data_IF_613456631848
#
_entry.id   IF_613456631848
#
_cell.length_a   1.000
_cell.length_b   1.000
_cell.length_c   1.000
_cell.angle_alpha   90.00
_cell.angle_beta   90.00
_cell.angle_gamma   90.00
#
_symmetry.space_group_name_H-M   'P 1'
#
loop_
_entity.id
_entity.type
_entity.pdbx_description
1 polymer ?
#
# COMPACT_ATOMS: atom_id res chain seq x y z
N UNK A 1 45.40 28.52 -16.91
CA UNK A 1 45.81 27.28 -15.52
C UNK A 1 45.35 27.41 -14.47
N UNK A 2 45.70 29.08 -14.03
CA UNK A 2 45.58 29.37 -12.61
C UNK A 2 44.25 29.45 -12.45
N UNK A 3 43.36 30.17 -12.79
CA UNK A 3 41.33 30.19 -12.72
C UNK A 3 40.98 29.40 -12.78
N UNK A 4 41.27 28.41 -14.00
CA UNK A 4 40.49 27.15 -13.76
C UNK A 4 41.37 25.99 -12.38
N UNK A 5 42.43 26.15 -11.93
CA UNK A 5 42.69 25.59 -10.87
C UNK A 5 41.63 26.43 -9.41
N UNK A 6 41.61 27.45 -9.37
CA UNK A 6 41.31 27.89 -8.10
C UNK A 6 39.26 27.64 -8.17
N UNK A 7 38.59 27.74 -9.00
CA UNK A 7 37.39 27.44 -9.49
C UNK A 7 37.26 26.27 -9.12
N UNK A 8 38.12 24.96 -9.21
CA UNK A 8 37.66 23.94 -9.34
C UNK A 8 38.25 23.38 -7.74
N UNK A 9 38.90 23.80 -6.77
CA UNK A 9 39.32 24.19 -5.78
C UNK A 9 38.00 24.88 -4.89
N UNK A 10 37.36 25.55 -5.37
CA UNK A 10 36.10 26.39 -4.66
C UNK A 10 34.63 25.73 -4.59
N UNK A 11 34.65 24.90 -5.75
CA UNK A 11 33.86 23.67 -6.14
C UNK A 11 33.67 22.62 -5.54
N UNK A 12 34.68 22.21 -4.99
CA UNK A 12 35.40 21.27 -4.46
C UNK A 12 35.37 21.29 -2.80
N UNK A 13 35.45 22.79 -2.06
CA UNK A 13 35.42 23.15 -1.25
C UNK A 13 33.67 23.44 -0.45
N UNK A 14 32.67 23.82 -1.47
CA UNK A 14 31.53 24.32 -1.60
C UNK A 14 30.51 23.04 -1.15
N UNK A 15 31.32 22.10 -2.33
CA UNK A 15 30.60 20.38 -1.91
C UNK A 15 30.88 19.96 -0.48
N UNK A 16 32.36 20.00 0.06
CA UNK A 16 32.51 19.73 1.03
C UNK A 16 32.00 20.05 2.30
N UNK A 17 31.50 21.49 2.23
CA UNK A 17 30.60 22.74 3.35
C UNK A 17 29.55 22.11 3.43
N UNK A 18 28.71 21.65 2.31
CA UNK A 18 27.42 21.26 1.79
C UNK A 18 27.00 20.11 2.64
N UNK A 19 27.96 18.86 2.07
CA UNK A 19 27.96 17.73 2.56
C UNK A 19 28.31 17.53 4.60
N UNK A 20 29.17 18.43 4.85
CA UNK A 20 29.47 18.36 6.28
C UNK A 20 28.10 19.00 7.58
N UNK A 21 27.41 20.11 6.29
CA UNK A 21 25.96 20.45 6.67
C UNK A 21 24.96 19.73 6.78
N UNK A 22 25.37 18.70 6.05
CA UNK A 22 24.21 18.03 5.42
C UNK A 22 24.31 16.59 6.57
N UNK A 23 25.45 16.24 6.60
CA UNK A 23 26.15 15.38 7.68
C UNK A 23 25.34 15.89 8.84
N UNK A 24 25.56 17.15 9.37
CA UNK A 24 24.98 17.79 10.63
C UNK A 24 23.79 17.42 10.95
N UNK A 25 23.37 18.19 9.43
CA UNK A 25 21.99 17.85 10.15
C UNK A 25 21.23 16.35 9.97
N UNK A 26 21.89 15.62 9.36
CA UNK A 26 21.12 14.24 9.36
C UNK A 26 22.05 13.43 10.80
N UNK A 27 22.62 14.41 11.64
CA UNK A 27 22.58 13.71 13.15
C UNK A 27 21.88 14.25 13.88
N UNK A 28 21.88 15.69 13.72
CA UNK A 28 20.80 16.24 14.33
C UNK A 28 19.22 15.61 14.28
N UNK A 29 18.99 15.61 12.73
CA UNK A 29 17.87 15.09 12.37
C UNK A 29 17.33 13.56 13.40
N UNK A 30 18.89 12.59 12.80
CA UNK A 30 18.93 11.13 13.73
C UNK A 30 18.32 11.26 14.95
N UNK A 31 18.66 12.32 16.03
CA UNK A 31 18.44 12.47 17.33
C UNK A 31 17.25 13.05 17.53
N UNK A 32 16.22 13.96 16.73
CA UNK A 32 15.38 14.55 17.41
C UNK A 32 14.00 13.58 16.59
N UNK A 33 14.58 12.79 15.72
CA UNK A 33 13.50 12.29 14.98
C UNK A 33 12.89 10.70 16.39
N UNK A 34 13.64 10.74 17.20
CA UNK A 34 13.64 9.66 17.96
C UNK A 34 12.83 10.47 19.05
N UNK A 35 12.94 11.42 19.36
CA UNK A 35 12.02 12.16 20.39
C UNK A 35 10.90 13.02 20.01
N UNK A 36 10.73 13.45 18.49
CA UNK A 36 10.04 14.55 18.05
C UNK A 36 9.60 14.10 16.91
N UNK A 37 7.97 13.74 16.39
CA UNK A 37 7.51 12.69 15.53
C UNK A 37 7.92 13.87 14.09
N UNK A 38 9.00 13.83 13.55
CA UNK A 38 9.89 14.95 12.58
C UNK A 38 8.97 14.46 11.30
N UNK A 39 8.39 13.55 10.86
CA UNK A 39 7.85 12.55 9.50
C UNK A 39 6.27 13.43 9.92
N UNK A 40 5.80 13.81 11.10
CA UNK A 40 4.60 14.24 11.09
C UNK A 40 4.60 15.70 11.33
N UNK A 41 5.43 15.85 11.55
CA UNK A 41 5.80 17.42 11.72
C UNK A 41 5.87 17.75 10.35
N UNK A 42 6.88 17.46 9.56
CA UNK A 42 7.18 17.55 8.18
C UNK A 42 5.67 17.73 7.19
N UNK A 43 4.98 16.46 7.43
CA UNK A 43 4.00 16.23 6.43
C UNK A 43 2.87 17.22 6.74
N UNK A 44 3.00 17.76 8.24
CA UNK A 44 1.64 18.85 8.29
C UNK A 44 2.62 20.40 7.93
N UNK A 45 3.91 20.46 8.02
CA UNK A 45 4.21 21.75 7.46
C UNK A 45 4.06 21.54 6.01
N UNK A 46 4.45 20.56 5.30
CA UNK A 46 4.08 20.48 3.64
C UNK A 46 2.83 20.74 3.21
N UNK A 47 1.58 20.22 4.58
CA UNK A 47 0.00 20.02 4.19
C UNK A 47 -0.16 21.40 4.22
N UNK A 48 0.75 22.11 5.15
CA UNK A 48 -0.74 23.92 5.45
C UNK A 48 0.39 24.47 4.13
N UNK A 49 1.36 24.13 3.49
CA UNK A 49 2.19 25.15 2.55
C UNK A 49 1.27 24.34 1.36
N UNK A 50 1.14 23.47 1.30
CA UNK A 50 0.28 23.06 -0.22
C UNK A 50 -0.83 23.39 -0.38
N UNK A 51 -1.28 23.96 1.23
CA UNK A 51 -3.29 24.51 1.04
C UNK A 51 -3.07 25.96 0.83
N UNK A 52 -2.12 26.63 1.18
CA UNK A 52 -2.32 27.88 0.81
C UNK A 52 -1.62 27.86 -0.91
N UNK A 53 -0.23 27.46 -1.59
CA UNK A 53 0.43 27.23 -2.71
C UNK A 53 0.76 25.62 -3.49
N UNK A 54 -0.87 25.40 -3.94
CA UNK A 54 -0.61 23.80 -4.25
C UNK A 54 0.81 23.57 -5.39
N UNK A 55 0.97 24.37 -6.37
CA UNK A 55 2.01 23.71 -6.84
C UNK A 55 3.41 24.28 -6.57
N UNK A 56 3.62 25.45 -5.31
CA UNK A 56 4.83 25.83 -4.36
C UNK A 56 4.92 24.37 -2.92
N UNK A 57 3.98 24.56 -2.69
CA UNK A 57 4.44 23.46 -1.15
C UNK A 57 4.33 22.15 -2.26
N UNK A 58 3.72 21.52 -3.28
CA UNK A 58 4.45 20.45 -3.78
C UNK A 58 5.75 20.50 -4.34
N UNK A 59 6.26 21.06 -4.89
CA UNK A 59 7.84 21.83 -5.42
C UNK A 59 8.34 21.38 -4.19
N UNK A 60 8.14 22.13 -3.34
CA UNK A 60 9.08 22.31 -1.78
C UNK A 60 8.84 20.60 -1.33
N UNK A 61 8.05 20.83 -1.03
CA UNK A 61 7.92 18.98 -0.25
C UNK A 61 8.43 17.85 -0.55
N UNK A 62 8.38 17.67 -2.60
CA UNK A 62 9.06 16.97 -3.34
C UNK A 62 10.32 17.07 -3.38
N UNK A 63 11.30 18.43 -3.31
CA UNK A 63 12.59 19.03 -2.91
C UNK A 63 13.02 18.44 -1.82
N UNK A 64 12.82 18.76 -0.56
CA UNK A 64 12.87 18.38 0.41
C UNK A 64 13.71 16.63 1.44
N UNK A 65 12.10 16.20 0.47
CA UNK A 65 12.33 14.85 0.31
C UNK A 65 13.26 14.41 -0.36
N UNK A 66 13.78 15.02 -1.35
CA UNK A 66 14.54 14.34 -2.44
C UNK A 66 15.99 14.30 -1.51
N UNK A 67 16.22 15.60 -1.39
CA UNK A 67 17.74 15.85 -0.51
C UNK A 67 17.89 15.57 0.48
N UNK A 68 17.01 15.15 1.25
CA UNK A 68 17.07 14.83 2.87
C UNK A 68 16.66 13.35 3.07
N UNK A 69 15.80 12.78 2.33
CA UNK A 69 15.50 11.24 3.15
C UNK A 69 15.86 10.37 1.48
N UNK A 70 15.70 11.20 0.28
CA UNK A 70 15.99 9.96 -1.30
C UNK A 70 17.65 10.37 -1.22
N UNK A 71 18.27 9.80 -0.67
CA UNK A 71 20.16 10.05 -0.55
C UNK A 71 20.47 8.63 -0.99
N UNK A 72 21.18 8.25 -2.00
CA UNK A 72 21.47 6.95 -2.10
C UNK A 72 23.02 6.74 -0.79
N UNK A 73 23.10 7.77 -0.10
CA UNK A 73 24.55 7.24 0.71
C UNK A 73 23.61 7.22 1.98
N UNK A 74 22.75 7.79 2.34
CA UNK A 74 22.01 7.32 3.55
C UNK A 74 21.36 5.74 3.39
N UNK A 75 20.87 5.71 2.08
CA UNK A 75 20.10 4.78 1.98
C UNK A 75 21.14 3.53 1.51
N UNK A 76 22.37 3.68 1.21
CA UNK A 76 24.11 2.26 1.38
C UNK A 76 24.02 2.37 2.56
N UNK A 77 24.17 3.30 3.70
CA UNK A 77 24.07 2.96 5.21
C UNK A 77 23.11 2.18 5.60
N UNK A 78 21.83 2.61 5.56
CA UNK A 78 21.12 1.64 5.85
C UNK A 78 21.01 0.43 5.30
N UNK A 79 21.38 0.30 4.47
CA UNK A 79 21.32 -1.50 3.68
C UNK A 79 22.55 -2.25 3.85
N UNK A 80 23.97 -1.56 3.95
CA UNK A 80 24.88 -2.08 5.17
C UNK A 80 24.72 -2.42 6.25
N UNK A 81 23.97 -1.67 7.12
CA UNK A 81 23.18 -1.81 8.39
C UNK A 81 22.39 -2.90 8.80
N UNK A 82 21.54 -2.91 8.08
CA UNK A 82 20.56 -4.07 8.10
C UNK A 82 21.13 -5.31 7.27
N UNK A 83 22.03 -5.42 6.40
CA UNK A 83 22.89 -6.66 5.82
C UNK A 83 23.71 -7.35 7.28
N UNK A 84 24.50 -6.30 7.82
CA UNK A 84 25.27 -6.43 8.98
C UNK A 84 24.38 -7.58 10.45
N UNK A 85 22.93 -7.12 10.07
CA UNK A 85 22.14 -7.70 11.07
C UNK A 85 21.54 -8.51 10.51
N UNK A 86 21.49 -8.56 9.02
CA UNK A 86 21.07 -9.93 8.91
C UNK A 86 21.55 -11.40 8.89
N UNK A 87 23.35 -10.84 8.13
CA UNK A 87 24.80 -11.88 8.70
C UNK A 87 24.41 -12.72 10.20
N UNK A 88 24.25 -11.39 10.76
CA UNK A 88 24.57 -12.13 12.58
C UNK A 88 22.57 -12.80 13.32
N UNK A 89 22.32 -13.14 11.51
CA UNK A 89 20.67 -13.51 12.77
C UNK A 89 20.68 -15.21 11.68
N UNK A 90 20.33 -16.37 12.39
CA UNK A 90 20.29 -17.81 12.36
C UNK A 90 19.10 -17.72 11.08
N UNK A 91 18.20 -17.27 11.03
CA UNK A 91 16.96 -17.17 10.24
C UNK A 91 15.74 -18.90 10.40
N UNK A 92 16.25 -19.27 11.80
CA UNK A 92 14.95 -20.32 12.14
C UNK A 92 14.01 -19.76 12.56
N UNK A 93 13.84 -18.89 13.39
CA UNK A 93 12.88 -18.00 14.04
C UNK A 93 12.71 -16.64 13.27
N UNK A 94 12.08 -16.26 12.75
CA UNK A 94 11.76 -14.45 12.11
C UNK A 94 10.40 -14.49 12.88
N UNK A 95 10.32 -13.02 13.09
CA UNK A 95 9.31 -12.21 13.34
C UNK A 95 8.94 -10.96 12.43
N UNK A 96 8.10 -10.61 11.49
CA UNK A 96 7.62 -9.93 10.53
C UNK A 96 6.63 -8.74 10.88
N UNK A 97 6.54 -7.57 11.81
CA UNK A 97 5.97 -7.15 12.16
C UNK A 97 5.14 -6.01 10.42
N UNK A 98 3.81 -6.51 10.57
CA UNK A 98 3.22 -5.84 9.31
C UNK A 98 3.33 -4.21 9.86
N UNK A 99 2.46 -3.68 8.76
CA UNK A 99 1.67 -2.05 9.04
C UNK A 99 0.76 -2.36 9.97
N UNK A 100 -0.65 -1.76 10.45
CA UNK A 100 -1.38 -1.76 10.97
C UNK A 100 -2.77 -1.06 10.19
N UNK A 101 -2.45 -0.79 8.60
CA UNK A 101 -3.61 -1.02 7.33
C UNK A 101 -3.52 -2.31 7.33
N UNK A 102 -4.86 -2.93 6.49
CA UNK A 102 -5.09 -4.32 5.77
C UNK A 102 -4.13 -3.88 5.04
N UNK A 103 -4.01 -2.91 3.63
CA UNK A 103 -3.55 -3.08 2.73
C UNK A 103 -2.54 -3.41 2.59
N UNK A 104 -1.40 -2.69 3.59
CA UNK A 104 0.07 -2.93 3.71
C UNK A 104 0.31 -4.29 4.21
N UNK A 105 -0.78 -5.15 5.08
CA UNK A 105 -0.68 -6.47 5.49
C UNK A 105 -0.65 -6.93 4.35
N UNK A 106 -1.60 -7.33 3.45
CA UNK A 106 -1.83 -7.92 2.64
C UNK A 106 -0.46 -7.86 1.58
N UNK A 107 0.27 -6.65 1.24
CA UNK A 107 1.61 -5.72 0.62
C UNK A 107 2.83 -6.43 1.24
N UNK A 108 2.74 -6.73 2.40
CA UNK A 108 4.22 -7.18 2.98
C UNK A 108 4.06 -8.69 3.51
N UNK A 109 3.43 -9.34 3.13
CA UNK A 109 3.30 -10.56 2.49
C UNK A 109 4.66 -11.42 1.77
N UNK A 110 4.69 -10.54 0.55
CA UNK A 110 5.82 -10.86 -0.24
C UNK A 110 7.43 -10.91 0.60
N UNK A 111 7.60 -10.70 2.25
CA UNK A 111 8.54 -10.99 2.66
C UNK A 111 8.25 -12.27 2.92
N UNK A 112 7.46 -12.27 3.48
CA UNK A 112 7.53 -13.89 4.36
C UNK A 112 7.98 -15.17 2.72
N UNK A 113 7.38 -14.64 1.98
CA UNK A 113 7.36 -15.90 0.29
C UNK A 113 8.79 -15.48 0.27
N UNK A 114 9.54 -14.92 0.14
CA UNK A 114 11.30 -14.34 -0.07
C UNK A 114 11.76 -15.15 0.89
N UNK A 115 11.62 -14.02 2.72
CA UNK A 115 12.33 -15.12 2.96
C UNK A 115 12.48 -16.75 3.29
N UNK A 116 11.34 -17.24 3.17
CA UNK A 116 10.58 -18.76 3.07
C UNK A 116 11.66 -19.14 2.03
N UNK A 117 12.19 -18.47 0.62
CA UNK A 117 12.44 -18.86 -0.60
C UNK A 117 14.40 -18.78 -0.07
N UNK A 118 14.72 -17.94 0.89
CA UNK A 118 15.78 -17.65 1.51
C UNK A 118 16.12 -18.47 2.36
N UNK A 119 15.13 -19.61 2.93
CA UNK A 119 15.55 -20.79 3.86
C UNK A 119 15.16 -20.55 5.35
N UNK A 120 14.39 -19.55 5.61
CA UNK A 120 13.52 -18.95 6.77
C UNK A 120 13.14 -20.45 6.94
N UNK A 121 13.45 -20.77 8.91
CA UNK A 121 12.72 -22.22 9.18
C UNK A 121 11.60 -22.00 9.65
N UNK A 122 11.12 -20.99 10.41
CA UNK A 122 9.79 -20.44 10.84
C UNK A 122 9.40 -19.09 10.78
N UNK A 123 8.73 -18.44 10.54
CA UNK A 123 8.16 -16.84 10.05
C UNK A 123 6.75 -16.99 11.01
N UNK A 124 7.23 -15.87 11.57
CA UNK A 124 5.69 -15.60 12.47
C UNK A 124 5.68 -13.85 12.21
N UNK A 125 3.93 -13.83 11.50
CA UNK A 125 3.61 -12.55 11.37
C UNK A 125 2.86 -11.58 12.60
N UNK A 126 3.34 -10.51 12.91
CA UNK A 126 2.29 -9.78 14.09
C UNK A 126 1.20 -9.07 13.10
N UNK A 127 0.44 -8.69 13.01
CA UNK A 127 -0.53 -7.91 12.17
C UNK A 127 -1.94 -7.21 12.84
N UNK A 128 -2.41 -6.33 11.88
CA UNK A 128 -3.60 -6.18 12.64
C UNK A 128 -4.82 -6.96 12.73
N UNK A 129 -5.85 -6.94 13.72
CA UNK A 129 -7.04 -7.98 14.23
C UNK A 129 -7.78 -8.57 13.05
N UNK A 130 -8.38 -7.17 12.04
CA UNK A 130 -8.99 -6.70 10.96
C UNK A 130 -7.95 -7.81 9.51
N UNK A 131 -7.05 -7.90 9.56
CA UNK A 131 -6.35 -8.15 8.32
C UNK A 131 -6.35 -10.35 8.83
N UNK A 132 -6.57 -10.54 9.89
CA UNK A 132 -6.35 -11.81 10.45
C UNK A 132 -6.67 -12.64 9.31
N UNK A 133 -7.72 -13.10 8.76
CA UNK A 133 -8.67 -14.13 7.84
C UNK A 133 -8.22 -13.87 6.68
N UNK A 134 -7.18 -13.17 6.35
CA UNK A 134 -6.69 -13.04 4.67
C UNK A 134 -5.36 -13.27 5.00
N UNK A 135 -4.56 -13.45 6.46
CA UNK A 135 -3.12 -13.89 6.26
C UNK A 135 -3.22 -14.85 6.70
N UNK A 136 -4.07 -16.29 7.56
CA UNK A 136 -3.85 -17.04 8.51
C UNK A 136 -3.72 -18.37 7.72
N UNK A 137 -4.07 -18.36 6.51
CA UNK A 137 -3.48 -19.45 5.14
C UNK A 137 -2.08 -19.65 4.72
N UNK A 138 -1.54 -19.00 4.76
CA UNK A 138 -0.56 -18.51 3.82
C UNK A 138 0.57 -19.74 4.47
N UNK A 139 1.22 -20.46 3.56
CA UNK A 139 1.72 -21.51 3.82
C UNK A 139 3.14 -21.07 4.39
N UNK A 140 4.07 -20.08 3.85
CA UNK A 140 5.09 -19.52 4.03
C UNK A 140 4.90 -18.71 5.35
N UNK A 141 3.82 -18.69 6.46
CA UNK A 141 3.48 -18.47 7.61
C UNK A 141 3.73 -18.98 8.85
N UNK A 142 4.53 -19.36 9.78
CA UNK A 142 4.31 -20.15 11.10
C UNK A 142 2.75 -20.00 11.51
N UNK A 143 3.15 -18.80 12.01
CA UNK A 143 2.29 -18.29 13.26
C UNK A 143 1.28 -17.16 12.92
N UNK A 144 0.29 -16.79 13.16
CA UNK A 144 -0.45 -15.13 12.56
C UNK A 144 -0.68 -14.56 14.03
N UNK A 145 -0.61 -13.68 14.54
CA UNK A 145 -0.27 -12.89 16.10
C UNK A 145 -1.62 -11.79 15.57
N UNK A 146 -2.12 -11.82 15.43
CA UNK A 146 -3.61 -10.59 15.00
C UNK A 146 -3.55 -9.51 16.79
N UNK A 147 -2.51 -8.70 16.72
CA UNK A 147 -2.04 -8.11 18.17
C UNK A 147 -2.89 -6.43 17.84
N UNK A 148 -2.83 -6.21 16.58
CA UNK A 148 -3.33 -4.55 16.29
C UNK A 148 -4.60 -3.94 16.86
N UNK A 149 -5.44 -3.46 17.25
CA UNK A 149 -6.86 -3.05 16.67
C UNK A 149 -6.98 -2.00 15.69
N UNK A 150 -6.05 -0.60 16.23
CA UNK A 150 -6.22 0.38 15.50
C UNK A 150 -5.86 1.27 14.23
N UNK A 151 -5.96 1.68 13.49
CA UNK A 151 -5.15 2.06 12.24
C UNK A 151 -4.08 3.21 13.06
N UNK A 152 -2.88 3.60 12.28
CA UNK A 152 -1.87 4.84 12.87
C UNK A 152 -1.48 4.88 14.16
N UNK A 153 -2.08 3.85 15.14
CA UNK A 153 -1.35 4.30 16.92
C UNK A 153 -1.51 2.49 17.16
N UNK A 154 -0.29 2.21 17.69
CA UNK A 154 -0.03 1.09 18.91
C UNK A 154 -0.40 1.53 19.89
N UNK A 155 -0.61 1.11 20.86
CA UNK A 155 -0.93 1.04 22.03
C UNK A 155 0.13 0.76 23.41
N UNK A 156 0.41 0.70 24.52
CA UNK A 156 1.12 0.39 25.49
C UNK A 156 1.24 -1.21 25.60
N UNK A 157 -0.31 -1.47 25.98
CA UNK A 157 -0.46 -3.35 25.95
C UNK A 157 -0.58 -4.10 24.68
N UNK A 158 -0.53 -3.12 23.57
CA UNK A 158 -0.44 -3.88 22.19
C UNK A 158 1.60 -4.32 22.08
N UNK A 159 1.96 -2.98 22.62
CA UNK A 159 3.72 -3.03 22.63
C UNK A 159 3.81 -3.85 23.64
N UNK A 160 3.79 -4.43 24.46
CA UNK A 160 4.09 -5.00 26.05
C UNK A 160 3.50 -6.46 25.64
N UNK A 161 2.66 -7.16 25.19
CA UNK A 161 2.25 -8.24 24.09
C UNK A 161 3.33 -8.41 23.49
N UNK A 162 3.69 -7.29 22.59
CA UNK A 162 4.39 -8.01 21.10
C UNK A 162 6.27 -8.03 21.70
N UNK A 163 6.51 -7.14 22.97
CA UNK A 163 7.51 -7.40 23.67
C UNK A 163 7.63 -8.44 24.32
N UNK A 164 6.43 -9.26 24.80
CA UNK A 164 6.69 -10.21 25.38
C UNK A 164 6.51 -11.55 24.54
N UNK A 165 5.91 -11.29 23.48
CA UNK A 165 6.27 -12.34 22.55
C UNK A 165 7.26 -12.56 21.93
N UNK A 166 8.08 -11.53 21.39
CA UNK A 166 8.96 -11.75 21.17
C UNK A 166 10.18 -12.21 22.25
N UNK A 167 10.02 -11.89 23.50
CA UNK A 167 11.00 -13.01 24.62
C UNK A 167 10.51 -14.32 24.30
N UNK A 168 9.21 -14.74 24.81
CA UNK A 168 9.09 -15.75 24.61
C UNK A 168 9.83 -16.93 23.98
N UNK A 169 9.43 -16.40 22.28
CA UNK A 169 9.76 -16.59 21.26
C UNK A 169 11.63 -17.05 20.89
N UNK A 170 12.03 -16.23 21.19
CA UNK A 170 13.34 -15.84 20.94
C UNK A 170 13.41 -15.88 20.05
N UNK A 171 12.90 -15.11 18.70
CA UNK A 171 13.59 -14.62 17.28
C UNK A 171 14.60 -14.32 17.56
N UNK A 172 15.59 -14.79 16.23
CA UNK A 172 16.62 -15.00 15.85
C UNK A 172 16.80 -13.22 14.95
N UNK A 173 15.86 -12.73 14.16
CA UNK A 173 15.42 -11.53 13.57
C UNK A 173 13.73 -11.07 13.88
N UNK A 174 13.75 -9.89 14.07
CA UNK A 174 12.69 -8.72 14.04
C UNK A 174 12.92 -8.06 12.48
N UNK A 175 11.78 -8.07 11.61
CA UNK A 175 11.66 -7.49 10.37
C UNK A 175 10.57 -6.69 11.14
N UNK A 176 10.77 -4.50 11.50
CA UNK A 176 9.44 -3.82 11.13
C UNK A 176 9.42 -3.20 10.49
N UNK A 177 8.07 -3.36 9.57
CA UNK A 177 7.60 -2.44 8.60
C UNK A 177 6.52 -1.81 9.22
N UNK A 178 6.28 -1.54 10.20
CA UNK A 178 4.96 -0.42 10.30
C UNK A 178 6.23 0.64 11.11
N UNK A 179 5.38 1.84 10.89
CA UNK A 179 6.59 3.07 10.88
C UNK A 179 6.29 3.58 12.28
N UNK A 180 5.03 3.16 13.04
CA UNK A 180 4.80 3.44 14.26
C UNK A 180 5.32 2.92 15.43
N UNK A 181 6.03 1.71 14.82
CA UNK A 181 7.34 1.22 16.02
C UNK A 181 8.25 1.67 15.94
N UNK A 182 9.05 1.66 16.92
CA UNK A 182 10.80 1.83 16.77
C UNK A 182 11.46 1.46 17.35
N UNK A 183 12.83 1.07 17.30
CA UNK A 183 13.79 0.28 18.58
C UNK A 183 13.43 0.37 19.89
N UNK A 184 13.04 1.20 20.36
CA UNK A 184 13.13 1.55 21.18
C UNK A 184 12.05 1.32 22.07
N UNK A 185 10.98 1.04 21.56
CA UNK A 185 9.81 0.59 21.70
C UNK A 185 9.31 -1.09 21.67
N UNK A 186 10.72 -1.74 20.68
CA UNK A 186 10.51 -3.12 20.75
C UNK A 186 12.20 -3.89 20.87
N UNK A 187 12.08 -4.83 22.00
CA UNK A 187 12.89 -5.51 22.43
C UNK A 187 13.86 -6.42 21.63
N UNK A 188 14.02 -6.70 20.69
CA UNK A 188 14.53 -7.58 19.47
C UNK A 188 16.53 -7.95 19.62
N UNK A 189 16.15 -8.94 19.48
CA UNK A 189 18.03 -8.86 19.74
C UNK A 189 18.40 -8.24 18.07
N UNK A 190 18.27 -9.01 16.90
CA UNK A 190 18.71 -8.86 15.69
C UNK A 190 17.75 -7.59 14.97
N UNK A 191 17.22 -6.26 14.94
CA UNK A 191 16.33 -5.71 14.17
C UNK A 191 16.54 -4.85 13.14
N UNK A 192 15.59 -5.05 12.48
CA UNK A 192 15.42 -4.55 11.38
C UNK A 192 14.02 -3.44 11.41
N UNK A 193 14.26 -2.17 11.16
CA UNK A 193 13.59 -1.21 11.33
C UNK A 193 12.72 -0.56 9.85
N UNK A 194 12.04 -0.31 9.54
CA UNK A 194 11.06 0.66 8.60
C UNK A 194 12.21 1.85 7.77
N UNK A 195 12.67 2.47 7.84
CA UNK A 195 13.20 3.55 7.84
C UNK A 195 14.25 3.06 6.71
N UNK A 196 14.99 2.00 6.87
CA UNK A 196 15.87 1.38 5.34
C UNK A 196 14.54 1.48 4.03
N UNK A 197 13.39 0.37 4.65
CA UNK A 197 12.55 0.27 3.55
C UNK A 197 11.98 2.10 2.73
N UNK A 198 11.42 3.03 3.93
CA UNK A 198 10.74 4.15 3.27
C UNK A 198 12.51 5.26 2.64
N UNK A 199 13.51 4.75 2.81
CA UNK A 199 14.57 5.23 2.14
C UNK A 199 14.35 4.67 0.69
N UNK A 200 14.32 3.51 1.13
CA UNK A 200 14.27 2.53 -0.48
C UNK A 200 13.69 3.19 -1.39
N UNK A 201 12.30 3.21 -0.80
CA UNK A 201 10.62 3.79 -1.51
C UNK A 201 11.04 5.24 -2.13
N UNK A 202 11.66 6.40 -1.12
CA UNK A 202 11.84 7.14 -1.69
C UNK A 202 12.84 7.75 -2.57
N UNK A 203 13.80 7.01 -2.70
CA UNK A 203 14.72 6.84 -3.69
C UNK A 203 14.47 6.36 -4.92
N UNK A 204 13.66 5.38 -5.25
CA UNK A 204 13.08 4.68 -6.50
C UNK A 204 11.65 5.62 -7.07
N UNK A 205 10.94 5.92 -6.03
CA UNK A 205 10.26 7.06 -6.46
C UNK A 205 10.46 8.36 -7.41
N UNK A 206 11.76 9.09 -6.80
CA UNK A 206 12.23 10.13 -7.61
C UNK A 206 12.94 9.81 -8.69
N UNK A 207 13.78 8.66 -8.40
CA UNK A 207 14.62 7.88 -10.00
C UNK A 207 13.12 7.55 -10.76
N UNK A 208 12.11 7.90 -10.59
CA UNK A 208 11.17 7.01 -11.68
C UNK A 208 11.28 5.52 -11.97
N UNK A 209 11.69 4.87 -11.37
CA UNK A 209 11.88 3.65 -11.10
C UNK A 209 10.53 3.19 -11.17
N UNK A 210 10.37 1.62 -10.87
CA UNK A 210 9.53 0.41 -10.57
C UNK A 210 9.42 0.97 -9.11
N UNK A 211 8.18 1.05 -8.04
CA UNK A 211 8.56 1.61 -6.95
C UNK A 211 7.04 1.00 -5.82
N UNK A 212 6.53 0.14 -6.32
CA UNK A 212 4.99 0.05 -6.03
C UNK A 212 5.82 -1.11 -4.42
N UNK A 213 4.98 -0.99 -3.81
CA UNK A 213 5.42 -1.37 -2.31
C UNK A 213 5.87 -2.81 -1.89
N UNK A 214 4.80 -3.50 -2.88
CA UNK A 214 5.43 -5.30 -2.26
C UNK A 214 6.70 -5.10 -3.41
N UNK A 215 6.88 -4.93 -4.33
CA UNK A 215 7.56 -4.75 -4.73
C UNK A 215 9.15 -4.56 -4.15
N UNK A 216 8.91 -2.81 -4.19
CA UNK A 216 9.68 -2.54 -3.23
C UNK A 216 10.21 -3.41 -1.61
N UNK A 217 9.57 -3.77 -1.23
CA UNK A 217 9.91 -4.67 -0.10
C UNK A 217 10.58 -6.17 -0.41
N UNK A 218 10.06 -6.91 -1.64
CA UNK A 218 10.82 -7.77 -2.29
C UNK A 218 12.68 -7.35 -2.65
N UNK A 219 12.16 -6.30 -3.25
CA UNK A 219 13.70 -6.03 -3.57
C UNK A 219 14.72 -5.22 -2.64
N UNK A 220 13.81 -4.59 -1.62
CA UNK A 220 14.83 -4.61 -0.33
C UNK A 220 14.89 -5.18 0.52
N UNK A 221 14.38 -6.34 0.18
CA UNK A 221 15.28 -7.77 1.41
C UNK A 221 16.35 -8.27 0.34
N UNK A 222 15.75 -8.95 -0.72
CA UNK A 222 17.28 -9.03 -1.64
C UNK A 222 18.31 -8.44 -1.41
N UNK A 223 18.47 -7.08 -1.48
CA UNK A 223 19.54 -6.36 -1.12
C UNK A 223 19.89 -6.61 0.17
N UNK A 224 19.10 -6.88 0.98
CA UNK A 224 19.77 -6.86 2.55
C UNK A 224 20.48 -8.29 2.86
N UNK A 225 19.62 -9.32 1.91
CA UNK A 225 20.15 -10.81 2.42
C UNK A 225 21.16 -11.12 1.29
N UNK A 226 21.49 -10.29 0.26
CA UNK A 226 22.57 -10.47 -0.92
C UNK A 226 22.21 -11.86 -2.00
N UNK A 227 20.91 -11.52 -2.12
CA UNK A 227 20.32 -12.53 -3.40
C UNK A 227 19.70 -12.14 -4.55
N UNK A 228 19.70 -12.89 -5.20
CA UNK A 228 18.96 -12.48 -6.43
C UNK A 228 17.45 -13.06 -7.21
N UNK A 229 16.69 -13.53 -5.91
CA UNK A 229 15.20 -13.93 -6.54
C UNK A 229 14.71 -12.88 -7.06
N UNK A 230 13.23 -13.65 -8.10
CA UNK A 230 12.94 -12.49 -9.30
C UNK A 230 11.25 -12.81 -8.03
N UNK A 231 10.92 -11.49 -8.33
CA UNK A 231 9.86 -10.94 -7.83
C UNK A 231 8.56 -12.21 -8.85
N UNK A 232 7.70 -12.59 -7.99
CA UNK A 232 6.40 -13.44 -9.04
C UNK A 232 4.91 -12.72 -8.80
N UNK A 233 4.78 -12.96 -7.44
CA UNK A 233 3.40 -12.25 -7.51
C UNK A 233 3.13 -11.92 -5.83
N UNK A 234 1.94 -11.44 -5.40
CA UNK A 234 1.37 -11.57 -4.07
C UNK A 234 0.24 -12.38 -4.04
N UNK A 235 0.64 -13.42 -2.99
CA UNK A 235 -0.44 -14.36 -3.17
C UNK A 235 -1.47 -13.21 -1.67
N UNK A 236 -2.51 -14.42 -1.97
CA UNK A 236 -3.79 -14.81 -0.92
C UNK A 236 -4.40 -16.32 -0.95
N UNK A 237 -4.29 -15.95 0.56
CA UNK A 237 -4.62 -17.83 1.18
C UNK A 237 -6.19 -17.48 1.60
N UNK A 238 -6.78 -18.12 1.06
CA UNK A 238 -8.95 -18.24 1.26
C UNK A 238 -9.43 -19.25 2.03
N UNK A 239 -10.02 -19.18 2.95
CA UNK A 239 -10.40 -20.44 3.07
C UNK A 239 -12.12 -21.12 2.26
N UNK A 240 -11.89 -22.53 2.20
CA UNK A 240 -12.34 -23.13 1.40
C UNK A 240 -14.37 -22.61 2.24
N UNK A 241 -14.39 -22.63 3.30
CA UNK A 241 -15.83 -21.56 4.09
C UNK A 241 -16.37 -20.40 3.87
N UNK A 242 -14.89 -19.38 3.46
CA UNK A 242 -14.93 -17.97 2.85
C UNK A 242 -15.78 -17.74 1.25
N UNK A 243 -14.93 -19.20 0.66
CA UNK A 243 -15.14 -19.12 -1.04
C UNK A 243 -16.59 -19.23 -0.96
N UNK A 244 -16.84 -20.27 0.25
CA UNK A 244 -18.58 -20.67 -0.06
C UNK A 244 -19.24 -19.52 -0.04
N UNK A 245 -18.81 -18.87 1.06
CA UNK A 245 -20.03 -17.79 1.37
C UNK A 245 -20.07 -16.43 0.25
N UNK A 246 -18.88 -16.39 -0.31
CA UNK A 246 -18.76 -15.36 -1.32
C UNK A 246 -19.77 -16.34 -2.93
N UNK A 247 -19.35 -17.59 -2.92
CA UNK A 247 -20.61 -18.45 -3.54
C UNK A 247 -22.05 -18.19 -3.81
N UNK A 248 -22.55 -18.03 -2.81
CA UNK A 248 -23.91 -17.75 -2.59
C UNK A 248 -24.19 -16.76 -3.16
N UNK A 249 -23.10 -15.45 -2.73
CA UNK A 249 -23.53 -14.08 -3.49
C UNK A 249 -23.51 -14.01 -5.07
N UNK A 250 -22.47 -14.80 -5.84
CA UNK A 250 -22.39 -14.90 -6.99
C UNK A 250 -23.11 -15.38 -7.55
N UNK A 251 -23.88 -17.01 -6.86
CA UNK A 251 -24.95 -17.89 -7.70
C UNK A 251 -26.15 -16.93 -7.74
N UNK A 252 -26.05 -15.93 -6.94
CA UNK A 252 -27.87 -15.58 -7.09
C UNK A 252 -27.70 -14.32 -8.77
N UNK A 253 -26.19 -14.00 -9.42
CA UNK A 253 -26.12 -13.16 -10.34
C UNK A 253 -26.52 -13.96 -11.75
N UNK A 254 -27.42 -13.09 -12.38
CA UNK A 254 -27.25 -13.95 -13.98
C UNK A 254 -26.54 -14.09 -14.36
N UNK A 255 -26.25 -15.41 -15.23
CA UNK A 255 -25.06 -16.22 -15.99
C UNK A 255 -24.17 -15.39 -16.96
N UNK A 256 -25.36 -14.66 -17.67
CA UNK A 256 -25.05 -13.59 -19.10
C UNK A 256 -24.12 -12.25 -18.47
N UNK A 257 -24.75 -12.41 -17.36
CA UNK A 257 -23.78 -10.76 -16.99
C UNK A 257 -22.68 -10.61 -16.61
N UNK A 258 -21.94 -9.74 -17.17
CA UNK A 258 -20.52 -9.03 -16.60
C UNK A 258 -20.96 -8.40 -15.03
N UNK A 259 -19.50 -9.06 -14.20
CA UNK A 259 -20.07 -8.64 -13.03
C UNK A 259 -19.32 -7.52 -12.52
N UNK A 260 -19.33 -6.27 -11.94
CA UNK A 260 -18.49 -5.15 -11.66
C UNK A 260 -18.54 -5.04 -9.88
N UNK A 261 -17.70 -5.05 -9.61
CA UNK A 261 -17.62 -5.06 -7.76
C UNK A 261 -16.90 -3.46 -7.96
N UNK A 262 -18.09 -2.65 -7.12
CA UNK A 262 -17.34 -1.20 -7.19
C UNK A 262 -17.40 -0.89 -5.90
N UNK A 263 -16.37 -1.02 -5.27
CA UNK A 263 -15.82 -0.93 -3.85
C UNK A 263 -16.04 1.13 -3.62
N UNK A 264 -17.16 1.35 -2.64
CA UNK A 264 -17.13 3.01 -2.28
C UNK A 264 -16.18 3.80 -1.36
N UNK A 265 -15.67 2.62 -0.57
CA UNK A 265 -15.33 3.39 1.07
C UNK A 265 -13.77 3.36 0.81
N UNK A 266 -13.61 4.66 1.68
CA UNK A 266 -12.19 4.75 1.95
C UNK A 266 -11.80 5.28 3.40
N UNK A 267 -10.90 5.00 3.94
CA UNK A 267 -10.70 5.00 5.05
C UNK A 267 -10.31 7.10 5.15
N UNK A 268 -9.27 7.12 4.60
CA UNK A 268 -9.35 8.52 4.46
C UNK A 268 -9.43 9.32 3.47
N UNK A 269 -9.99 10.66 3.92
CA UNK A 269 -10.97 11.33 3.01
C UNK A 269 -10.02 12.08 1.45
N UNK A 270 -8.50 11.51 1.56
CA UNK A 270 -7.63 12.06 1.02
C UNK A 270 -7.59 10.89 -0.90
N UNK A 271 -8.28 9.78 0.02
CA UNK A 271 -8.06 8.43 -1.17
C UNK A 271 -9.48 8.50 -1.11
N UNK A 272 -10.35 9.15 -0.58
CA UNK A 272 -12.07 8.59 -0.61
C UNK A 272 -12.44 9.53 -2.20
N UNK A 273 -13.31 8.60 -3.01
CA UNK A 273 -13.81 9.42 -4.24
C UNK A 273 -14.93 10.17 -3.94
N UNK A 274 -14.81 11.11 -4.77
CA UNK A 274 -16.04 12.03 -4.36
C UNK A 274 -17.05 11.66 -4.89
N UNK A 275 -18.43 12.25 -3.70
CA UNK A 275 -19.83 11.42 -3.98
C UNK A 275 -20.02 11.43 -5.44
N UNK A 276 -20.08 12.70 -5.67
CA UNK A 276 -20.58 12.92 -7.26
C UNK A 276 -20.07 12.21 -8.35
N UNK A 277 -18.67 12.04 -8.14
CA UNK A 277 -17.73 10.99 -9.23
C UNK A 277 -18.22 9.65 -8.75
N UNK A 278 -18.21 9.15 -7.58
CA UNK A 278 -18.85 7.71 -7.59
C UNK A 278 -20.05 7.54 -8.55
N UNK A 279 -20.83 8.68 -7.96
CA UNK A 279 -22.59 8.34 -8.59
C UNK A 279 -22.64 8.54 -10.49
N UNK A 280 -21.76 9.49 -10.64
CA UNK A 280 -21.60 9.21 -12.20
C UNK A 280 -20.85 8.08 -13.20
N UNK A 281 -19.82 7.68 -12.05
CA UNK A 281 -19.61 5.99 -12.29
C UNK A 281 -20.93 5.35 -12.81
N UNK A 282 -21.79 5.08 -11.31
CA UNK A 282 -22.45 4.19 -11.31
C UNK A 282 -23.98 4.30 -12.15
N UNK A 283 -24.26 5.49 -12.23
CA UNK A 283 -24.94 5.84 -13.20
C UNK A 283 -24.80 5.46 -14.63
N UNK A 284 -23.28 5.41 -15.04
CA UNK A 284 -23.01 4.86 -16.46
C UNK A 284 -22.99 3.98 -16.29
N UNK A 285 -22.16 3.31 -15.58
CA UNK A 285 -21.91 1.76 -15.51
C UNK A 285 -23.43 0.84 -15.40
N UNK A 286 -24.71 1.29 -14.55
CA UNK A 286 -25.96 0.85 -14.65
C UNK A 286 -26.62 0.85 -15.94
N UNK A 287 -26.42 2.17 -16.92
CA UNK A 287 -27.15 2.00 -17.93
C UNK A 287 -26.71 0.39 -19.01
N UNK A 288 -25.15 0.04 -18.75
CA UNK A 288 -24.90 -0.81 -19.68
C UNK A 288 -25.71 -2.01 -19.10
N UNK A 289 -26.33 -2.60 -20.54
CA UNK A 289 -27.13 -3.95 -20.89
C UNK A 289 -26.30 -5.53 -20.25
N UNK A 290 -26.83 -6.23 -19.63
CA UNK A 290 -25.82 -7.50 -19.51
C UNK A 290 -24.58 -7.23 -17.95
N UNK A 291 -25.02 -6.30 -17.49
CA UNK A 291 -24.03 -5.95 -16.34
C UNK A 291 -24.93 -6.07 -15.02
N UNK A 292 -24.34 -6.29 -13.68
CA UNK A 292 -24.41 -6.60 -12.46
C UNK A 292 -23.67 -5.67 -11.75
N UNK A 293 -23.74 -4.72 -10.86
CA UNK A 293 -22.70 -4.22 -10.17
C UNK A 293 -23.08 -4.99 -8.71
N UNK A 294 -22.27 -5.24 -7.82
CA UNK A 294 -21.97 -5.55 -6.58
C UNK A 294 -21.61 -3.93 -6.09
N UNK A 295 -22.32 -3.65 -5.50
CA UNK A 295 -22.09 -2.56 -4.16
C UNK A 295 -21.42 -2.30 -3.17
N UNK A 296 -19.79 -2.72 -3.09
CA UNK A 296 -19.41 -2.68 -1.52
C UNK A 296 -20.11 -1.93 -0.21
N UNK A 297 -19.87 -2.34 0.93
CA UNK A 297 -20.54 -1.75 1.80
C UNK A 297 -19.94 -0.47 2.51
N UNK A 298 -20.32 0.50 3.29
CA UNK A 298 -19.44 1.55 3.65
C UNK A 298 -19.51 0.99 5.09
N UNK A 299 -17.77 0.97 5.85
CA UNK A 299 -17.36 0.98 6.53
C UNK A 299 -16.74 1.81 7.53
N UNK A 300 -16.29 3.08 6.85
CA UNK A 300 -15.86 4.32 7.40
C UNK A 300 -16.53 5.50 7.37
N UNK A 301 -17.67 5.48 5.81
CA UNK A 301 -18.41 6.62 5.92
C UNK A 301 -20.05 6.08 5.96
N UNK A 302 -20.54 6.76 7.35
CA UNK A 302 -21.94 6.06 8.11
C UNK A 302 -22.81 6.58 6.57
N UNK A 303 -23.98 5.35 6.41
CA UNK A 303 -25.19 5.72 5.09
C UNK A 303 -24.66 5.95 4.08
N UNK A 304 -22.87 5.81 3.49
CA UNK A 304 -22.74 5.79 2.60
C UNK A 304 -23.37 5.38 0.61
N UNK A 305 -23.55 3.34 1.16
CA UNK A 305 -24.16 2.84 0.59
C UNK A 305 -25.71 3.05 -0.21
N UNK A 306 -26.04 3.04 0.82
CA UNK A 306 -27.49 3.85 0.93
C UNK A 306 -27.88 5.15 0.28
N UNK A 307 -27.17 6.02 0.67
CA UNK A 307 -27.12 7.15 -0.04
C UNK A 307 -26.56 6.96 -1.51
N UNK A 308 -25.87 6.68 -2.16
CA UNK A 308 -25.41 5.96 -3.56
C UNK A 308 -26.88 5.39 -4.04
N UNK A 309 -26.48 4.40 -2.88
CA UNK A 309 -27.96 3.29 -4.14
C UNK A 309 -29.58 4.28 -3.80
N UNK A 310 -30.19 4.99 -3.11
CA UNK A 310 -31.16 5.93 -2.98
C UNK A 310 -30.90 6.53 -4.70
N UNK A 311 -30.10 7.33 -5.08
CA UNK A 311 -30.02 8.34 -5.91
C UNK A 311 -29.54 7.77 -7.26
N UNK A 312 -29.21 6.65 -7.47
CA UNK A 312 -28.99 5.84 -8.83
C UNK A 312 -30.16 5.93 -8.95
N UNK A 313 -30.66 5.94 -10.53
CA UNK A 313 -32.00 5.76 -11.41
C UNK A 313 -32.26 4.33 -11.71
N UNK A 314 -31.35 3.72 -12.52
CA UNK A 314 -31.42 2.45 -12.86
C UNK A 314 -30.54 1.39 -11.69
N UNK A 315 -31.68 0.68 -11.33
CA UNK A 315 -31.09 -0.20 -9.97
C UNK A 315 -31.33 -2.25 -10.29
N UNK A 316 -31.84 -1.74 -11.44
CA UNK A 316 -32.22 -3.40 -11.85
C UNK A 316 -31.46 -4.67 -11.41
N UNK A 317 -30.31 -4.05 -11.59
CA UNK A 317 -29.20 -5.58 -11.29
C UNK A 317 -28.20 -5.10 -10.26
N UNK A 318 -28.10 -4.09 -9.53
CA UNK A 318 -27.42 -3.32 -8.30
C UNK A 318 -27.80 -4.44 -6.61
N UNK A 319 -26.60 -4.75 -6.42
CA UNK A 319 -26.76 -5.40 -5.49
C UNK A 319 -25.68 -5.22 -4.43
N UNK A 320 -26.77 -4.41 -3.08
CA UNK A 320 -25.68 -3.97 -2.30
C UNK A 320 -25.48 -4.83 -1.04
N UNK A 321 -24.08 -5.03 -0.53
CA UNK A 321 -23.43 -5.83 0.24
C UNK A 321 -23.95 -5.63 1.76
N UNK A 322 -24.24 -6.55 2.24
CA UNK A 322 -24.17 -6.42 3.81
C UNK A 322 -22.59 -6.30 4.30
N UNK A 323 -22.74 -5.76 5.50
CA UNK A 323 -21.98 -5.57 6.09
C UNK A 323 -21.23 -6.54 7.00
N UNK A 324 -21.84 -7.89 7.01
CA UNK A 324 -21.38 -8.56 7.70
C UNK A 324 -20.84 -9.82 7.23
N UNK A 325 -20.46 -9.85 5.93
CA UNK A 325 -19.62 -10.41 4.95
C UNK A 325 -18.22 -10.26 5.62
N UNK A 326 -17.59 -11.21 5.71
CA UNK A 326 -16.28 -11.66 6.29
C UNK A 326 -15.45 -11.13 5.15
N UNK A 327 -14.17 -10.42 5.71
CA UNK A 327 -13.22 -9.58 4.68
C UNK A 327 -12.63 -10.53 3.96
N UNK A 328 -12.36 -11.75 4.33
CA UNK A 328 -11.97 -13.14 2.91
C UNK A 328 -13.03 -13.56 2.06
N UNK A 329 -14.18 -13.64 2.87
CA UNK A 329 -15.06 -13.87 1.73
C UNK A 329 -15.46 -12.63 0.88
N UNK A 330 -14.78 -11.60 1.50
CA UNK A 330 -14.92 -10.20 0.42
C UNK A 330 -14.02 -10.44 -0.70
N UNK A 331 -12.49 -11.26 0.15
CA UNK A 331 -11.70 -10.82 -1.33
C UNK A 331 -12.10 -11.99 -2.24
N UNK A 332 -12.68 -13.32 -2.13
CA UNK A 332 -13.21 -14.19 -2.56
C UNK A 332 -14.01 -13.72 -3.46
N UNK A 333 -15.21 -13.14 -3.11
CA UNK A 333 -16.10 -12.50 -3.85
C UNK A 333 -15.82 -11.81 -5.66
N UNK A 334 -14.54 -10.59 -4.81
CA UNK A 334 -13.53 -9.72 -5.89
C UNK A 334 -13.32 -10.86 -6.88
N UNK A 335 -12.90 -11.91 -6.97
CA UNK A 335 -12.62 -13.15 -7.83
C UNK A 335 -13.19 -13.70 -8.42
N UNK A 336 -14.35 -13.87 -7.94
CA UNK A 336 -15.65 -14.43 -9.13
C UNK A 336 -16.03 -13.14 -9.86
N UNK A 337 -15.83 -11.52 -9.83
CA UNK A 337 -15.99 -10.79 -10.69
C UNK A 337 -14.90 -10.79 -11.80
N UNK A 338 -15.42 -9.84 -13.10
CA UNK A 338 -14.66 -9.65 -14.21
C UNK A 338 -13.76 -8.24 -14.21
N UNK A 339 -14.92 -7.24 -13.35
CA UNK A 339 -13.89 -5.69 -13.04
C UNK A 339 -14.03 -5.28 -11.10
N UNK A 340 -13.01 -5.08 -10.79
CA UNK A 340 -12.83 -4.27 -9.76
C UNK A 340 -12.58 -2.91 -9.79
N UNK A 341 -13.59 -2.20 -8.93
CA UNK A 341 -12.99 -0.52 -9.25
C UNK A 341 -13.13 0.02 -7.67
N UNK A 342 -11.82 0.72 -7.55
CA UNK A 342 -11.72 1.14 -6.32
C UNK A 342 -10.99 2.19 -6.45
N UNK A 343 -10.73 3.11 -5.68
CA UNK A 343 -9.73 4.00 -4.84
C UNK A 343 -8.34 3.54 -4.46
N UNK A 344 -7.63 3.76 -3.60
CA UNK A 344 -6.30 3.41 -3.00
C UNK A 344 -7.03 3.03 -1.46
N UNK A 345 -7.50 2.00 -1.27
CA UNK A 345 -8.12 0.94 -0.23
C UNK A 345 -7.30 -0.25 0.09
N UNK A 346 -7.70 -0.96 1.35
CA UNK A 346 -7.41 -2.32 1.52
C UNK A 346 -8.30 -3.13 -0.02
N UNK A 347 -9.08 -2.85 -0.23
CA UNK A 347 -9.87 -3.54 -1.16
C UNK A 347 -8.93 -3.92 -2.46
N UNK A 348 -8.41 -2.51 -2.77
CA UNK A 348 -7.48 -2.81 -3.81
C UNK A 348 -6.00 -3.85 -4.21
N UNK A 349 -5.70 -3.72 -2.68
CA UNK A 349 -4.16 -4.38 -3.01
C UNK A 349 -5.26 -6.11 -2.67
N UNK A 350 -6.20 -6.26 -1.85
CA UNK A 350 -6.92 -7.66 -2.06
C UNK A 350 -7.40 -8.11 -3.18
N UNK A 351 -8.33 -6.69 -3.89
CA UNK A 351 -8.22 -7.22 -5.16
C UNK A 351 -7.23 -7.59 -6.31
N UNK A 352 -6.04 -7.23 -6.19
CA UNK A 352 -4.75 -6.81 -6.91
C UNK A 352 -3.89 -7.97 -6.69
N UNK A 353 -3.78 -8.84 -5.63
CA UNK A 353 -3.82 -10.49 -5.08
C UNK A 353 -4.08 -11.00 -5.78
N UNK A 354 -3.18 -12.71 -6.32
CA UNK A 354 -3.54 -13.92 -6.63
C UNK A 354 -4.06 -14.48 -5.56
N UNK A 355 -5.39 -15.25 -5.79
CA UNK A 355 -5.70 -15.89 -5.00
C UNK A 355 -5.98 -17.43 -5.33
N UNK A 356 -5.48 -18.27 -4.14
CA UNK A 356 -5.31 -19.70 -3.79
C UNK A 356 -6.24 -19.64 -2.72
N UNK A 357 -6.79 -21.12 -2.47
CA UNK A 357 -7.46 -21.76 -1.41
C UNK A 357 -5.97 -21.86 -0.75
N UNK A 358 -7.25 -21.96 0.65
CA UNK A 358 -5.75 -23.03 1.36
C UNK A 358 -5.55 -24.43 1.34
N UNK A 359 -5.31 -24.89 0.36
CA UNK A 359 -5.15 -26.54 -0.50
C UNK A 359 -4.10 -25.77 -1.53
N UNK A 360 -3.72 -24.52 -1.91
CA UNK A 360 -3.12 -23.86 -3.26
C UNK A 360 -3.80 -24.13 -4.38
N UNK A 361 -4.65 -24.45 -4.50
CA UNK A 361 -5.92 -24.59 -5.42
C UNK A 361 -6.39 -22.85 -5.70
N UNK A 362 -5.90 -22.66 -7.25
CA UNK A 362 -5.79 -21.21 -7.79
C UNK A 362 -7.82 -21.11 -8.10
N UNK A 363 -7.76 -20.00 -7.81
CA UNK A 363 -9.56 -19.15 -8.12
C UNK A 363 -9.24 -18.65 -9.42
N UNK A 364 -10.06 -18.11 -9.80
CA UNK A 364 -10.50 -17.37 -10.95
C UNK A 364 -9.17 -16.53 -11.72
N UNK A 365 -8.22 -15.44 -10.75
CA UNK A 365 -7.65 -14.79 -10.67
C UNK A 365 -7.98 -13.91 -12.36
N UNK A 366 -8.80 -13.61 -12.79
CA UNK A 366 -9.03 -12.82 -13.96
C UNK A 366 -10.25 -11.44 -13.99
N UNK A 367 -10.05 -10.78 -12.56
CA UNK A 367 -10.83 -9.92 -11.97
C UNK A 367 -9.39 -8.54 -12.70
N UNK A 368 -10.74 -7.47 -13.71
CA UNK A 368 -9.38 -6.37 -14.08
C UNK A 368 -9.59 -5.54 -13.19
N UNK A 369 -8.67 -4.62 -12.98
CA UNK A 369 -8.46 -3.76 -11.73
C UNK A 369 -8.36 -2.22 -12.57
N UNK A 370 -9.40 -1.29 -12.04
CA UNK A 370 -9.53 -0.18 -12.65
C UNK A 370 -9.34 0.63 -11.35
N UNK A 371 -8.10 1.28 -10.88
CA UNK A 371 -8.25 2.02 -9.63
C UNK A 371 -8.23 3.75 -10.40
N UNK A 372 -8.47 4.61 -8.96
CA UNK A 372 -8.96 6.17 -9.33
C UNK A 372 -8.20 6.23 -7.90
N UNK A 373 -6.97 7.24 -8.03
CA UNK A 373 -5.82 7.91 -7.37
C UNK A 373 -5.61 8.88 -7.39
N UNK A 374 -5.85 9.55 -5.87
CA UNK A 374 -6.23 10.36 -5.51
C UNK A 374 -4.51 10.94 -4.84
N UNK A 375 -4.90 11.54 -3.62
CA UNK A 375 -3.48 12.13 -2.99
C UNK A 375 -2.11 11.32 -3.09
N UNK A 376 -2.56 9.96 -3.31
CA UNK A 376 -1.88 8.91 -2.84
C UNK A 376 -0.54 8.68 -4.18
N UNK A 377 1.02 8.49 -4.31
CA UNK A 377 1.47 8.70 -5.36
C UNK A 377 1.17 6.94 -6.24
N UNK A 378 0.56 7.41 -7.27
CA UNK A 378 0.03 6.12 -7.64
C UNK A 378 1.10 4.44 -8.28
N UNK A 379 1.95 5.45 -8.46
CA UNK A 379 3.46 4.35 -8.52
C UNK A 379 3.82 3.53 -7.28
N UNK A 380 3.14 3.99 -6.18
CA UNK A 380 4.11 3.28 -5.03
C UNK A 380 2.71 2.40 -4.65
N UNK A 381 1.44 2.84 -4.71
CA UNK A 381 0.45 1.42 -3.95
C UNK A 381 -0.71 1.05 -5.44
N UNK A 382 -0.80 1.55 -6.57
CA UNK A 382 -1.39 1.34 -7.18
C UNK A 382 -0.49 0.23 -8.62
N UNK A 383 -1.66 -0.24 -9.45
CA UNK A 383 -1.17 -1.21 -10.57
C UNK A 383 -1.70 -1.04 -11.70
N UNK A 384 -0.64 -1.31 -12.38
CA UNK A 384 -1.01 -0.38 -13.88
C UNK A 384 -0.20 -1.28 -15.08
N UNK A 385 -0.83 -2.00 -16.15
CA UNK A 385 -0.40 -3.13 -16.90
C UNK A 385 0.07 -2.36 -17.94
N UNK A 386 0.32 -0.95 -18.26
CA UNK A 386 0.60 -0.36 -19.47
C UNK A 386 1.59 0.66 -18.99
N UNK A 387 1.97 1.05 -18.04
CA UNK A 387 2.91 1.76 -17.17
C UNK A 387 4.27 1.09 -17.05
N UNK A 388 5.90 1.37 -17.37
CA UNK A 388 6.69 0.69 -17.22
C UNK A 388 6.80 0.92 -15.84
N UNK A 389 6.75 1.81 -14.82
CA UNK A 389 6.76 2.01 -14.04
C UNK A 389 5.71 2.00 -12.48
N UNK A 390 4.96 1.24 -13.09
CA UNK A 390 4.23 0.89 -12.25
C UNK A 390 4.47 -0.89 -12.12
N UNK A 391 3.99 -1.45 -10.67
CA UNK A 391 3.63 -3.18 -11.00
C UNK A 391 2.25 -3.48 -11.24
N UNK A 392 2.29 -4.37 -12.30
CA UNK A 392 0.96 -5.25 -12.97
C UNK A 392 0.49 -5.70 -11.38
N UNK A 393 -0.92 -5.76 -11.49
CA UNK A 393 -1.42 -6.71 -10.51
C UNK A 393 -1.09 -7.78 -10.34
N UNK A 394 -1.30 -8.92 -9.99
CA UNK A 394 -0.78 -10.34 -9.57
C UNK A 394 -2.01 -11.02 -9.77
N UNK A 395 -3.26 -10.70 -10.83
CA UNK A 395 -3.78 -11.13 -11.30
C UNK A 395 -3.34 -11.06 -12.64
N UNK A 396 -4.32 -12.04 -13.56
CA UNK A 396 -4.40 -13.06 -15.07
C UNK A 396 -5.18 -11.84 -15.71
N UNK A 397 -5.53 -10.66 -15.64
CA UNK A 397 -6.35 -10.02 -15.86
C UNK A 397 -5.64 -8.43 -16.13
N UNK A 398 -6.37 -7.07 -16.72
CA UNK A 398 -5.67 -5.80 -17.10
C UNK A 398 -5.67 -5.37 -15.52
N UNK A 399 -5.06 -4.38 -15.17
CA UNK A 399 -4.87 -3.19 -14.28
C UNK A 399 -4.63 -1.75 -14.44
N UNK A 400 -5.24 -0.82 -13.95
CA UNK A 400 -5.05 0.26 -14.86
C UNK A 400 -5.37 1.29 -13.74
N UNK A 401 -4.75 2.64 -13.74
CA UNK A 401 -4.81 3.77 -12.35
C UNK A 401 -4.90 4.87 -13.53
N UNK A 402 -6.13 5.58 -12.92
CA UNK A 402 -6.49 6.94 -13.20
C UNK A 402 -6.16 7.68 -12.29
N UNK A 403 -5.12 8.61 -12.33
CA UNK A 403 -4.24 9.36 -11.63
C UNK A 403 -4.48 11.18 -11.80
N UNK A 404 -5.11 11.30 -10.76
CA UNK A 404 -5.76 13.24 -10.50
C UNK A 404 -4.39 13.86 -10.72
N UNK A 405 -4.89 14.93 -11.72
CA UNK A 405 -3.76 15.98 -12.15
C UNK A 405 -3.59 17.55 -11.21
N UNK A 406 -3.88 16.82 -9.81
CA UNK A 406 -4.25 17.78 -8.55
C UNK A 406 -2.33 18.47 -8.27
N UNK A 407 -2.66 19.82 -8.00
CA UNK A 407 -1.71 20.43 -8.29
C UNK A 407 -1.18 20.48 -6.84
N UNK A 408 -1.54 19.52 -5.67
CA UNK A 408 -1.03 19.57 -4.63
C UNK A 408 -0.08 18.11 -4.31
N UNK A 409 -0.06 17.42 -5.06
CA UNK A 409 -0.08 15.97 -4.87
C UNK A 409 1.42 16.01 -4.67
N UNK A 410 1.98 15.33 -3.69
CA UNK A 410 3.50 15.28 -3.44
C UNK A 410 3.77 14.06 -2.77
N UNK A 411 4.84 13.72 -2.15
CA UNK A 411 5.17 12.07 -1.66
C UNK A 411 4.77 11.93 -0.05
N UNK A 412 4.79 13.19 0.24
CA UNK A 412 4.13 13.45 1.69
C UNK A 412 2.52 12.42 2.17
N UNK A 413 1.99 13.15 1.04
CA UNK A 413 0.81 12.01 0.81
C UNK A 413 0.68 10.96 1.22
N UNK A 414 1.82 9.92 1.02
CA UNK A 414 1.85 8.81 1.72
C UNK A 414 1.22 8.58 3.19
N UNK A 415 1.41 9.83 3.91
CA UNK A 415 1.46 10.12 5.23
C UNK A 415 -0.32 10.66 5.77
N UNK A 416 -1.58 10.39 5.20
CA UNK A 416 -2.72 10.42 5.28
C UNK A 416 -3.37 11.24 6.33
N UNK A 417 -2.56 10.46 7.37
CA UNK A 417 -2.73 11.10 8.91
C UNK A 417 -2.14 12.66 9.42
N UNK A 418 -1.01 12.81 8.55
CA UNK A 418 -0.91 14.18 8.73
C UNK A 418 -1.05 14.99 8.08
N UNK A 419 -2.07 15.03 7.02
CA UNK A 419 -2.83 15.94 6.08
C UNK A 419 -3.85 16.94 6.99
N UNK A 420 -3.69 18.26 6.29
CA UNK A 420 -4.58 18.87 7.18
C UNK A 420 -5.14 20.27 5.69
N UNK A 421 -5.70 19.54 4.66
CA UNK A 421 -5.83 20.68 3.53
C UNK A 421 -7.57 21.04 4.33
N UNK A 422 -7.82 22.03 3.94
CA UNK A 422 -9.23 22.59 3.65
C UNK A 422 -9.93 22.35 2.95
N UNK A 423 -9.49 22.44 1.60
CA UNK A 423 -10.18 22.00 0.24
C UNK A 423 -9.20 20.80 -0.03
N UNK A 424 -10.04 20.01 -0.13
CA UNK A 424 -9.60 18.66 -0.91
C UNK A 424 -10.24 18.58 -2.24
N UNK A 425 -8.18 18.37 -3.01
CA UNK A 425 -8.29 18.73 -4.43
C UNK A 425 -8.16 17.76 -5.17
N UNK A 426 -7.89 16.70 -4.32
CA UNK A 426 -7.05 15.57 -4.64
C UNK A 426 -7.81 14.39 -5.70
N UNK A 427 -8.24 14.75 -6.24
CA UNK A 427 -9.52 14.09 -7.21
C UNK A 427 -9.48 14.99 -8.65
N UNK A 428 -9.31 16.32 -8.97
CA UNK A 428 -9.05 16.86 -10.12
C UNK A 428 -8.65 16.80 -11.01
N UNK A 429 -9.64 16.89 -12.49
CA UNK A 429 -9.08 16.01 -13.68
C UNK A 429 -9.19 14.57 -14.04
N UNK A 430 -9.91 14.24 -12.78
CA UNK A 430 -10.15 12.75 -13.33
C UNK A 430 -11.51 12.55 -14.01
N UNK A 431 -11.63 12.05 -15.28
CA UNK A 431 -12.43 12.06 -16.43
C UNK A 431 -13.63 10.50 -16.04
N UNK A 432 -14.20 10.88 -15.47
CA UNK A 432 -15.50 9.57 -15.41
C UNK A 432 -15.96 8.59 -16.78
N UNK A 433 -16.32 9.44 -17.97
CA UNK A 433 -16.50 8.63 -18.95
C UNK A 433 -15.56 8.10 -19.82
N UNK A 434 -13.92 8.59 -19.35
CA UNK A 434 -13.18 7.81 -19.93
C UNK A 434 -13.00 6.32 -19.07
N UNK A 435 -12.72 6.35 -17.63
CA UNK A 435 -13.04 5.53 -17.09
C UNK A 435 -13.74 4.21 -17.49
N UNK A 436 -15.27 4.03 -17.59
CA UNK A 436 -16.23 3.85 -18.39
C UNK A 436 -16.41 3.69 -19.65
N UNK A 437 -15.61 3.99 -20.43
CA UNK A 437 -15.22 3.57 -21.74
C UNK A 437 -14.49 2.25 -21.65
N UNK A 438 -13.15 3.09 -21.07
CA UNK A 438 -12.10 2.18 -20.58
C UNK A 438 -12.41 0.20 -20.05
N UNK A 439 -13.32 0.73 -19.09
CA UNK A 439 -14.25 -0.99 -18.49
C UNK A 439 -15.14 -1.63 -20.00
N UNK A 440 -15.91 -0.66 -20.66
CA UNK A 440 -16.59 -1.17 -21.93
C UNK A 440 -15.97 -1.86 -22.59
N UNK A 441 -15.23 -1.56 -23.07
CA UNK A 441 -13.66 -1.94 -23.86
C UNK A 441 -13.38 -2.66 -23.39
N UNK A 442 -12.91 -2.88 -22.53
CA UNK A 442 -12.22 -4.39 -21.81
C UNK A 442 -13.34 -5.83 -21.50
N UNK A 443 -14.41 -5.24 -21.32
CA UNK A 443 -15.73 -6.13 -20.90
C UNK A 443 -16.26 -6.62 -22.33
N UNK A 444 -16.11 -6.03 -23.50
CA UNK A 444 -16.45 -6.58 -24.41
C UNK A 444 -17.68 -6.03 -24.59
N UNK A 445 -18.63 -5.06 -23.60
CA UNK A 445 -20.14 -4.35 -23.55
C UNK A 445 -20.14 -3.46 -25.27
N UNK A 446 -19.52 -3.35 -26.05
CA UNK A 446 -19.72 -2.49 -27.42
C UNK A 446 -20.02 -3.17 -28.11
N UNK A 447 -19.82 -4.69 -28.00
CA UNK A 447 -20.43 -5.64 -29.16
C UNK A 447 -22.29 -5.58 -29.17
#
# INVERSE_FOLDING_TARGET
>A
MIKEYTQKNYLIRINRLIELIRLFFLKIFSLVNQKLNIANLFASLTSYISDISPSAGRIFANTAVRYIFANNILLNMQIKKSQKIAQRSSLKRILIISDLNIGDAVNIQTAANLLKKIGAQSIDYAINKKAYSLIKYNPDISNVFAIFEKANFVNKDEINYLNNLIKQNNYDLVINFCPFLNKHSINGKNFINYMGLSIYVANNYFKQTKTHITYAIHTFLNKIFNTNIPFEKNYLYLSSYSIQEAKKIYDTIPKNHKIIFFNIDATSPFTFMPFSMQLSLLEQLSKLDNVSIILSTSFSQKNLQEKLYSLINNKKHIIPLSNNLPIDAYAALIDFCDCFISSDTGGLHIASSYKLNEHNKALKNKTAIFSIFGATPANIYSYDSYRQNFLKSSQDALSRSYVSDSPCKNITCINKAAKKCKTIRCFYGINTKEIVSDIKNYLDLNA
#
